data_IF_117154393445
#
_entry.id   IF_117154393445
#
_cell.length_a   1.000
_cell.length_b   1.000
_cell.length_c   1.000
_cell.angle_alpha   90.00
_cell.angle_beta   90.00
_cell.angle_gamma   90.00
#
_symmetry.space_group_name_H-M   'P 1'
#
loop_
_entity.id
_entity.type
_entity.pdbx_description
1 polymer ?
#
# COMPACT_ATOMS: atom_id res chain seq x y z
N UNK A 1 15.48 16.73 -12.38
CA UNK A 1 15.74 15.77 -10.98
C UNK A 1 17.22 16.47 -10.36
N UNK A 2 17.19 16.56 -9.32
CA UNK A 2 18.44 17.00 -8.43
C UNK A 2 18.69 15.70 -7.66
N UNK A 3 20.05 15.09 -7.59
CA UNK A 3 20.62 13.77 -7.08
C UNK A 3 19.98 13.76 -5.86
N UNK A 4 19.98 14.40 -4.69
CA UNK A 4 18.89 14.60 -3.27
C UNK A 4 17.93 13.97 -3.65
N UNK A 5 17.22 14.76 -4.92
CA UNK A 5 15.55 14.43 -4.84
C UNK A 5 15.31 12.89 -5.02
N UNK A 6 16.05 12.30 -5.98
CA UNK A 6 16.28 10.76 -6.17
C UNK A 6 16.80 9.41 -4.68
N UNK A 7 17.22 10.06 -4.42
CA UNK A 7 17.68 9.67 -3.26
C UNK A 7 17.04 9.49 -2.23
N UNK A 8 15.98 11.37 -2.12
CA UNK A 8 14.80 10.66 -0.90
C UNK A 8 13.76 10.57 -1.58
N UNK A 9 13.64 10.32 -3.05
CA UNK A 9 12.63 9.38 -3.39
C UNK A 9 12.57 7.96 -3.29
N UNK A 10 13.85 7.63 -3.58
CA UNK A 10 14.40 5.83 -3.29
C UNK A 10 14.50 5.55 -1.79
N UNK A 11 14.16 6.52 -0.88
CA UNK A 11 14.56 5.85 0.68
C UNK A 11 13.30 5.64 0.82
N UNK A 12 11.89 6.65 0.12
CA UNK A 12 10.76 6.22 0.64
C UNK A 12 10.11 5.02 -0.29
N UNK A 13 10.57 5.29 -1.51
CA UNK A 13 9.84 3.27 -2.14
C UNK A 13 10.26 2.48 -1.04
N UNK A 14 11.78 2.45 -0.87
CA UNK A 14 12.03 1.67 -0.19
C UNK A 14 11.42 1.22 1.36
N UNK A 15 11.22 2.02 2.18
CA UNK A 15 10.57 2.14 3.46
C UNK A 15 8.97 2.08 3.00
N UNK A 16 8.11 2.68 2.23
CA UNK A 16 6.82 1.65 1.82
C UNK A 16 7.26 0.72 1.49
N UNK A 17 7.75 -0.38 1.08
CA UNK A 17 7.40 -2.02 0.75
C UNK A 17 8.51 -2.75 1.28
N UNK A 18 9.00 -2.36 2.74
CA UNK A 18 9.97 -2.98 3.33
C UNK A 18 9.08 -2.73 5.28
N UNK A 19 9.61 -4.07 6.09
CA UNK A 19 9.41 -3.62 7.32
C UNK A 19 9.86 -2.70 7.80
N UNK A 20 9.71 -1.85 8.99
CA UNK A 20 8.38 -2.51 9.90
C UNK A 20 6.82 -1.98 8.98
N UNK A 21 6.98 -1.38 8.30
CA UNK A 21 5.85 -0.04 7.23
C UNK A 21 4.82 -1.35 6.63
N UNK A 22 5.62 -2.14 5.74
CA UNK A 22 5.22 -2.80 5.12
C UNK A 22 4.80 -4.49 6.08
N UNK A 23 3.64 -4.30 6.29
CA UNK A 23 3.03 -6.02 7.59
C UNK A 23 3.21 -7.04 6.44
N UNK A 24 3.43 -8.31 7.07
CA UNK A 24 3.51 -9.87 6.92
C UNK A 24 2.19 -10.08 6.98
N UNK A 25 1.19 -10.42 5.72
CA UNK A 25 -0.32 -10.88 6.02
C UNK A 25 -0.52 -12.30 7.14
N UNK A 26 -1.44 -11.69 8.24
CA UNK A 26 -1.67 -12.71 8.97
C UNK A 26 -3.30 -13.39 8.76
N UNK A 27 -3.16 -14.03 7.90
CA UNK A 27 -4.59 -15.03 7.32
C UNK A 27 -5.75 -15.79 8.41
N UNK A 28 -5.25 -15.33 9.68
CA UNK A 28 -6.47 -15.71 10.51
C UNK A 28 -7.26 -14.39 11.21
N UNK A 29 -6.97 -13.11 10.39
CA UNK A 29 -7.85 -12.28 11.07
C UNK A 29 -8.27 -11.52 9.47
N UNK A 30 -8.96 -10.86 9.65
CA UNK A 30 -9.72 -10.10 8.50
C UNK A 30 -8.60 -9.02 7.95
N UNK A 31 -8.59 -9.00 6.47
CA UNK A 31 -8.34 -7.44 6.01
C UNK A 31 -9.29 -6.24 5.87
N UNK A 32 -8.83 -5.45 5.74
CA UNK A 32 -9.42 -3.74 5.04
C UNK A 32 -8.99 -3.80 4.10
N UNK A 33 -9.87 -3.29 2.60
CA UNK A 33 -9.77 -2.84 1.19
C UNK A 33 -10.27 -1.54 1.31
N UNK A 34 -8.76 -0.79 1.14
CA UNK A 34 -9.25 0.17 0.58
C UNK A 34 -8.99 0.61 -0.74
N UNK A 35 -10.06 1.53 -1.62
CA UNK A 35 -10.14 1.53 -2.50
C UNK A 35 -10.07 3.47 -3.03
N UNK A 36 -8.58 3.73 -3.73
CA UNK A 36 -9.11 5.24 -4.40
C UNK A 36 -8.95 4.54 -5.92
N UNK A 37 -9.74 6.08 -6.46
CA UNK A 37 -9.97 5.91 -7.81
C UNK A 37 -10.29 7.22 -8.92
N UNK A 38 -9.17 7.78 -9.32
CA UNK A 38 -9.15 8.45 -10.20
C UNK A 38 -8.95 8.66 -11.68
N UNK A 39 -9.36 9.11 -12.42
CA UNK A 39 -9.88 9.06 -13.84
C UNK A 39 -9.60 7.30 -14.57
N UNK A 40 -8.37 7.13 -15.19
CA UNK A 40 -8.66 5.43 -15.30
C UNK A 40 -7.60 4.59 -14.70
N UNK A 41 -7.09 5.25 -13.29
CA UNK A 41 -6.37 4.57 -12.40
C UNK A 41 -6.78 4.01 -10.96
N UNK A 42 -6.65 2.48 -10.85
CA UNK A 42 -7.26 2.48 -9.57
C UNK A 42 -5.61 1.88 -8.49
N UNK A 43 -6.27 2.59 -7.68
CA UNK A 43 -5.14 2.29 -6.42
C UNK A 43 -5.42 2.05 -5.18
N UNK A 44 -5.55 0.45 -4.99
CA UNK A 44 -6.31 -0.32 -3.94
C UNK A 44 -5.14 -0.48 -2.83
N UNK A 45 -5.34 -0.48 -1.89
CA UNK A 45 -4.44 -0.96 -0.55
C UNK A 45 -5.33 -1.97 0.75
N UNK A 46 -4.41 -2.78 0.59
CA UNK A 46 -4.50 -4.37 1.43
C UNK A 46 -4.16 -3.77 2.81
N UNK A 47 -4.68 -3.41 3.65
CA UNK A 47 -4.70 -3.09 5.54
C UNK A 47 -5.31 -4.65 6.24
N UNK A 48 -4.30 -4.91 7.19
CA UNK A 48 -4.86 -5.10 8.67
C UNK A 48 -4.75 -4.92 10.04
N UNK A 49 -5.20 -4.57 10.69
CA UNK A 49 -4.88 -4.49 12.30
C UNK A 49 -4.22 -5.42 12.74
N UNK A 50 -3.05 -5.31 13.22
CA UNK A 50 -2.28 -6.64 13.63
C UNK A 50 -2.01 -6.03 15.27
N UNK A 51 -1.58 -6.85 16.22
CA UNK A 51 -0.74 -5.94 17.76
C UNK A 51 0.77 -6.20 17.18
N UNK A 52 1.17 -5.06 17.00
CA UNK A 52 2.43 -4.80 17.16
C UNK A 52 2.61 -3.86 18.66
N UNK A 53 3.96 -4.24 19.39
CA UNK A 53 4.71 -4.33 20.11
C UNK A 53 3.12 -3.43 21.30
N UNK A 54 2.46 -4.60 21.78
CA UNK A 54 1.62 -4.75 22.61
C UNK A 54 0.31 -3.76 22.18
N UNK A 55 0.53 -3.32 21.12
CA UNK A 55 -0.70 -2.69 20.44
C UNK A 55 -1.27 -2.92 19.66
N UNK A 56 -2.95 -2.30 19.28
CA UNK A 56 -3.52 -2.66 17.50
C UNK A 56 -2.91 -1.29 17.20
N UNK A 57 -2.39 -1.90 15.75
CA UNK A 57 -1.57 -1.15 14.61
C UNK A 57 -2.34 -1.92 13.07
N UNK A 58 -2.86 -0.82 12.81
CA UNK A 58 -3.21 -1.16 11.61
C UNK A 58 -2.24 -0.19 10.22
N UNK A 59 -1.56 -1.26 9.62
CA UNK A 59 -0.79 -1.09 8.28
C UNK A 59 -1.02 -1.71 7.38
N UNK A 60 -0.44 -1.46 6.21
CA UNK A 60 -0.78 -1.91 4.53
C UNK A 60 0.48 -3.49 4.80
N UNK A 61 -0.54 -3.72 4.26
CA UNK A 61 0.42 -5.39 3.77
C UNK A 61 0.81 -5.81 2.23
N UNK A 62 -0.35 -5.01 1.50
CA UNK A 62 -0.29 -4.59 0.00
C UNK A 62 -0.66 -3.38 -1.01
N UNK A 63 -0.04 -3.11 -1.63
CA UNK A 63 -0.55 -2.23 -1.96
C UNK A 63 -0.35 -2.66 -3.78
N UNK A 64 -1.69 -2.30 -4.48
CA UNK A 64 -2.23 -2.74 -5.53
C UNK A 64 -2.27 -1.36 -6.50
N UNK A 65 -2.05 -1.54 -8.02
CA UNK A 65 -2.19 -0.43 -8.88
C UNK A 65 -2.51 -1.06 -10.13
N UNK A 66 -3.43 -0.71 -10.68
CA UNK A 66 -4.15 -1.21 -11.72
C UNK A 66 -4.85 -0.21 -13.21
N UNK A 67 -4.73 0.24 -14.09
CA UNK A 67 -5.15 0.91 -14.56
C UNK A 67 -6.51 0.09 -15.13
N UNK A 68 -7.75 1.15 -15.07
CA UNK A 68 -9.14 0.57 -15.75
C UNK A 68 -9.32 0.41 -17.48
N UNK A 69 -9.50 -0.92 -17.93
CA UNK A 69 -9.27 -0.78 -19.02
C UNK A 69 -11.03 0.06 -19.88
N UNK A 70 -10.17 0.36 -21.22
CA UNK A 70 -11.69 0.62 -22.18
C UNK A 70 -13.01 0.08 -22.22
N UNK A 71 -12.94 -0.90 -22.07
CA UNK A 71 -14.12 -1.98 -21.68
C UNK A 71 -14.78 -2.00 -20.02
N UNK A 72 -13.91 -1.36 -18.96
CA UNK A 72 -14.31 -1.70 -17.88
C UNK A 72 -15.30 -0.09 -17.31
N UNK A 73 -14.53 0.87 -18.26
CA UNK A 73 -14.82 2.61 -17.98
C UNK A 73 -16.53 2.68 -18.83
N UNK A 74 -17.34 1.75 -18.66
CA UNK A 74 -18.77 2.12 -19.31
C UNK A 74 -20.35 2.28 -18.20
#
# INVERSE_FOLDING_TARGET
>A
MTQDRIEAYEKIRKALTEAPLLLMPNWNIPFKFYISAYGDGLGPVLHQVQIIDDKPTEGPVCYISRQIKPTEAR
#
